data_IF_453169511214
#
_entry.id   IF_453169511214
#
_cell.length_a   1.000
_cell.length_b   1.000
_cell.length_c   1.000
_cell.angle_alpha   90.00
_cell.angle_beta   90.00
_cell.angle_gamma   90.00
#
_symmetry.space_group_name_H-M   'P 1'
#
loop_
_entity.id
_entity.type
_entity.pdbx_description
1 polymer ?
#
# COMPACT_ATOMS: atom_id res chain seq x y z
N UNK A 1 -11.22 5.37 19.25
CA UNK A 1 -11.52 5.56 17.41
C UNK A 1 -10.60 5.28 16.43
N UNK A 2 -10.11 4.36 15.90
CA UNK A 2 -9.38 4.31 14.80
C UNK A 2 -10.09 4.89 13.66
N UNK A 3 -9.38 5.83 13.31
CA UNK A 3 -9.82 6.53 11.64
C UNK A 3 -9.09 5.42 10.80
N UNK A 4 -10.54 5.73 10.07
CA UNK A 4 -9.84 4.75 8.74
C UNK A 4 -8.40 5.18 8.14
N UNK A 5 -8.40 6.01 7.72
CA UNK A 5 -7.00 6.68 7.37
C UNK A 5 -6.64 7.93 8.36
N UNK A 6 -5.46 7.77 8.96
CA UNK A 6 -4.85 9.07 9.73
C UNK A 6 -3.60 8.99 9.13
N UNK A 7 -3.38 10.61 8.96
CA UNK A 7 -2.18 10.93 8.11
C UNK A 7 -1.66 11.72 9.34
N UNK A 8 -1.78 12.17 10.63
CA UNK A 8 -0.95 13.15 11.38
C UNK A 8 0.44 13.03 11.33
N UNK A 9 0.95 11.84 11.14
CA UNK A 9 2.10 11.58 11.31
C UNK A 9 2.85 11.52 9.74
N UNK A 10 2.20 11.72 8.80
CA UNK A 10 2.87 12.13 7.61
C UNK A 10 4.75 11.95 7.59
N UNK A 11 5.32 11.35 6.56
CA UNK A 11 4.57 10.85 5.82
C UNK A 11 4.66 8.94 6.29
N UNK A 12 3.78 8.53 6.77
CA UNK A 12 3.82 7.69 7.88
C UNK A 12 2.24 7.50 8.08
N UNK A 13 1.52 6.74 7.05
CA UNK A 13 0.25 6.99 7.31
C UNK A 13 -0.66 5.55 7.93
N UNK A 14 -1.17 5.53 8.55
CA UNK A 14 -2.27 4.55 9.54
C UNK A 14 -3.52 4.28 8.54
N UNK A 15 -3.30 2.58 8.55
CA UNK A 15 -5.14 2.59 7.90
C UNK A 15 -5.35 1.41 8.85
N UNK A 16 -6.58 1.99 9.30
CA UNK A 16 -7.42 1.03 9.91
C UNK A 16 -8.23 0.27 8.95
N UNK A 17 -8.29 -0.99 8.50
CA UNK A 17 -9.53 -2.00 7.64
C UNK A 17 -10.38 -2.74 9.07
N UNK A 18 -11.43 -2.24 8.92
CA UNK A 18 -12.60 -2.65 9.30
C UNK A 18 -12.72 -3.81 8.73
N UNK A 19 -13.45 -4.87 9.35
CA UNK A 19 -14.25 -6.49 9.19
C UNK A 19 -15.54 -5.73 8.31
N UNK A 20 -16.06 -4.89 8.28
CA UNK A 20 -17.18 -4.12 7.40
C UNK A 20 -16.87 -2.73 7.11
N UNK A 21 -17.04 -2.14 6.01
CA UNK A 21 -17.68 -0.95 5.63
C UNK A 21 -18.79 -0.56 5.17
N UNK A 22 -19.44 0.37 5.84
CA UNK A 22 -21.67 0.40 5.46
C UNK A 22 -21.28 0.49 3.82
N UNK A 23 -22.40 -0.02 3.49
CA UNK A 23 -22.30 0.39 1.63
C UNK A 23 -22.60 2.13 1.45
N UNK A 24 -23.55 2.89 2.65
CA UNK A 24 -23.23 4.21 2.66
C UNK A 24 -22.54 4.95 3.05
N UNK A 25 -21.40 3.97 3.19
CA UNK A 25 -19.80 4.61 3.88
C UNK A 25 -18.77 4.35 2.72
N UNK A 26 -18.88 3.66 2.01
CA UNK A 26 -18.08 2.92 1.11
C UNK A 26 -17.44 4.05 0.14
N UNK A 27 -18.13 5.36 -0.25
CA UNK A 27 -17.54 6.16 -1.42
C UNK A 27 -16.63 7.12 -0.47
N UNK A 28 -17.33 7.19 0.27
CA UNK A 28 -16.62 8.39 1.59
C UNK A 28 -15.59 7.74 2.02
N UNK A 29 -15.59 5.94 2.02
CA UNK A 29 -13.85 5.23 2.71
C UNK A 29 -12.93 5.47 1.23
N UNK A 30 -13.73 5.48 0.31
CA UNK A 30 -12.90 5.34 -1.01
C UNK A 30 -12.26 6.87 -1.48
N UNK A 31 -12.89 7.91 -0.71
CA UNK A 31 -12.62 9.51 -0.92
C UNK A 31 -11.49 9.42 -0.74
N UNK A 32 -11.77 9.21 0.87
CA UNK A 32 -10.26 9.27 1.86
C UNK A 32 -8.83 8.55 1.24
N UNK A 33 -9.02 7.26 0.41
CA UNK A 33 -7.92 6.78 0.27
C UNK A 33 -7.58 7.64 -1.36
N UNK A 34 -8.36 7.88 -1.92
CA UNK A 34 -8.13 9.30 -3.26
C UNK A 34 -7.49 10.01 -2.62
N UNK A 35 -8.29 10.78 -1.58
CA UNK A 35 -7.14 11.85 -1.11
C UNK A 35 -5.79 11.91 -0.66
N UNK A 36 -5.47 10.55 0.21
CA UNK A 36 -4.28 10.02 0.19
C UNK A 36 -3.29 9.88 -0.67
N UNK A 37 -3.56 9.46 -2.24
CA UNK A 37 -2.47 9.69 -3.29
C UNK A 37 -2.75 10.51 -3.90
N UNK A 38 -4.12 11.17 -4.32
CA UNK A 38 -3.92 12.28 -4.54
C UNK A 38 -2.75 13.57 -4.42
N UNK A 39 -2.17 13.06 -3.01
CA UNK A 39 -0.76 14.27 -2.13
C UNK A 39 0.25 13.93 -2.92
N UNK A 40 0.34 13.16 -4.16
CA UNK A 40 1.23 12.56 -5.11
C UNK A 40 3.06 12.55 -4.10
N UNK A 41 2.75 12.22 -3.32
CA UNK A 41 4.33 12.49 -2.28
C UNK A 41 4.49 11.40 -1.95
N UNK A 42 5.90 10.92 -1.90
CA UNK A 42 6.01 9.41 -0.97
C UNK A 42 5.82 8.65 0.51
N UNK A 43 5.04 7.94 0.72
CA UNK A 43 4.31 7.73 2.21
C UNK A 43 4.88 6.06 2.37
N UNK A 44 4.84 5.97 3.37
CA UNK A 44 4.49 4.57 4.20
C UNK A 44 3.47 4.10 4.51
N UNK A 45 2.84 2.90 4.44
CA UNK A 45 1.19 2.62 5.06
C UNK A 45 1.97 1.80 5.93
N UNK A 46 1.04 2.02 7.28
CA UNK A 46 0.91 1.08 8.48
C UNK A 46 -0.53 0.71 8.59
N UNK A 47 -0.90 -1.18 8.31
CA UNK A 47 -2.00 -1.59 8.36
C UNK A 47 -2.43 -2.38 9.47
N UNK A 48 -3.88 -2.30 9.81
CA UNK A 48 -4.39 -3.18 11.02
C UNK A 48 -5.71 -3.96 10.34
N UNK A 49 -6.29 -4.80 11.42
CA UNK A 49 -7.46 -5.00 10.97
C UNK A 49 -7.48 -6.12 9.48
N UNK A 50 -8.51 -6.42 9.40
CA UNK A 50 -8.50 -7.02 7.59
C UNK A 50 -7.74 -6.69 6.49
N UNK A 51 -7.49 -8.02 5.84
CA UNK A 51 -7.14 -7.54 4.45
C UNK A 51 -7.88 -6.86 3.93
N UNK A 52 -9.36 -6.99 3.26
CA UNK A 52 -10.15 -6.61 2.49
C UNK A 52 -11.18 -6.88 3.80
N UNK A 53 -12.05 -5.72 3.61
CA UNK A 53 -13.81 -5.96 4.27
C UNK A 53 -14.16 -6.96 4.10
N UNK A 54 -14.74 -7.78 4.64
CA UNK A 54 -15.04 -9.52 3.98
C UNK A 54 -16.39 -9.45 4.15
N UNK A 55 -17.49 -8.24 4.73
CA UNK A 55 -18.68 -8.15 4.32
C UNK A 55 -18.96 -6.86 3.11
N UNK A 56 -17.83 -6.26 2.90
CA UNK A 56 -17.95 -5.01 1.91
C UNK A 56 -18.34 -5.20 0.43
N UNK A 57 -18.74 -6.08 -0.37
CA UNK A 57 -18.43 -6.20 -1.48
C UNK A 57 -18.80 -5.48 -2.37
N UNK A 58 -19.02 -4.15 -1.81
CA UNK A 58 -19.52 -2.68 -2.59
C UNK A 58 -17.92 -1.96 -2.49
N UNK A 59 -17.88 -1.65 -1.59
CA UNK A 59 -16.12 -0.92 -1.33
C UNK A 59 -15.50 -1.92 -2.04
N UNK A 60 -14.63 -2.97 -1.92
CA UNK A 60 -14.12 -4.27 -2.67
C UNK A 60 -13.53 -3.79 -3.60
N UNK A 61 -15.30 -4.19 -4.89
CA UNK A 61 -15.13 -3.78 -5.90
C UNK A 61 -14.68 -2.79 -6.42
N UNK A 62 -14.95 -1.53 -6.28
CA UNK A 62 -14.80 -0.17 -6.36
C UNK A 62 -13.37 0.47 -5.89
N UNK A 63 -12.97 -0.51 -4.73
CA UNK A 63 -11.66 0.01 -4.45
C UNK A 63 -10.45 -0.86 -5.29
N UNK A 64 -11.04 -2.00 -5.78
CA UNK A 64 -10.13 -2.73 -6.69
C UNK A 64 -10.10 -2.42 -8.33
N UNK A 65 -10.98 -1.80 -8.70
CA UNK A 65 -11.35 -1.10 -10.00
C UNK A 65 -10.69 0.01 -9.77
N UNK A 66 -10.90 0.68 -8.74
CA UNK A 66 -10.12 2.03 -8.91
C UNK A 66 -8.33 1.91 -8.42
N UNK A 67 -7.79 0.77 -7.43
CA UNK A 67 -6.58 0.80 -7.69
C UNK A 67 -5.86 0.18 -9.27
N UNK A 68 -7.10 -0.41 -9.79
CA UNK A 68 -6.52 -0.95 -11.42
C UNK A 68 -6.22 0.32 -12.62
N UNK A 69 -7.62 1.03 -12.29
CA UNK A 69 -7.04 2.58 -13.18
C UNK A 69 -6.31 3.42 -12.60
N UNK A 70 -5.58 3.28 -11.70
CA UNK A 70 -4.68 4.45 -11.07
C UNK A 70 -3.42 3.76 -10.43
N UNK A 71 -3.28 2.47 -10.80
CA UNK A 71 -2.15 1.81 -10.84
C UNK A 71 -0.59 2.22 -10.61
N UNK A 72 -0.26 3.51 -11.54
CA UNK A 72 0.60 4.48 -11.69
C UNK A 72 0.48 5.15 -10.73
N UNK A 73 -0.43 6.05 -9.67
CA UNK A 73 -0.39 6.68 -8.52
C UNK A 73 0.16 5.80 -7.26
N UNK A 74 -0.34 4.57 -7.00
CA UNK A 74 0.02 3.73 -6.33
C UNK A 74 1.67 3.80 -6.32
N UNK A 75 2.70 4.13 -7.13
CA UNK A 75 4.20 4.34 -6.73
C UNK A 75 4.26 4.76 -5.98
N UNK A 76 3.29 6.28 -5.28
CA UNK A 76 3.45 6.83 -4.06
C UNK A 76 3.49 6.22 -2.72
N UNK A 77 3.29 5.07 -2.99
CA UNK A 77 3.00 4.25 -1.41
C UNK A 77 4.83 3.37 -1.65
N UNK A 78 5.88 3.88 -0.80
CA UNK A 78 7.24 3.51 -1.33
C UNK A 78 7.10 1.99 -0.40
N UNK A 79 5.93 1.53 0.84
CA UNK A 79 6.08 0.31 1.14
C UNK A 79 4.95 0.36 2.13
N UNK A 80 3.91 -0.96 2.36
CA UNK A 80 3.22 -1.24 3.18
C UNK A 80 3.37 -2.37 4.46
N UNK A 81 3.04 -2.02 5.53
CA UNK A 81 3.35 -3.21 6.84
C UNK A 81 2.43 -2.75 7.35
N UNK A 82 1.93 -4.33 7.90
CA UNK A 82 0.81 -4.95 8.32
C UNK A 82 1.55 -5.32 9.82
N UNK A 83 0.77 -4.55 10.78
CA UNK A 83 0.84 -5.06 12.13
C UNK A 83 -0.02 -5.91 12.85
N UNK A 84 0.68 -7.22 12.80
CA UNK A 84 -0.46 -8.05 13.63
C UNK A 84 0.29 -9.09 14.90
N UNK A 85 -0.41 -8.98 15.60
CA UNK A 85 0.24 -9.48 16.85
C UNK A 85 0.24 -10.47 17.55
N UNK A 86 -0.93 -11.51 16.73
CA UNK A 86 -1.14 -12.71 17.23
C UNK A 86 0.32 -13.69 15.93
N UNK A 87 0.87 -14.64 16.63
CA UNK A 87 2.03 -15.17 15.80
C UNK A 87 1.47 -16.33 14.73
N UNK A 88 0.40 -16.68 14.88
CA UNK A 88 0.15 -17.60 13.80
C UNK A 88 -0.20 -16.81 12.55
N UNK A 89 -1.39 -15.92 12.95
CA UNK A 89 -1.63 -14.77 11.75
C UNK A 89 -0.57 -14.15 11.29
N UNK A 90 0.65 -13.68 12.00
CA UNK A 90 1.61 -12.83 11.94
C UNK A 90 2.26 -14.50 10.41
N UNK A 91 2.95 -15.12 11.02
CA UNK A 91 3.45 -15.86 9.75
C UNK A 91 2.53 -16.11 8.61
N UNK A 92 1.63 -16.08 8.82
CA UNK A 92 0.59 -16.72 7.33
C UNK A 92 1.17 -15.33 6.75
N UNK A 93 0.70 -14.42 6.96
CA UNK A 93 1.12 -12.73 6.45
C UNK A 93 2.15 -12.60 6.08
N UNK A 94 3.36 -13.05 6.75
CA UNK A 94 4.71 -13.11 6.29
C UNK A 94 5.04 -14.04 4.86
N UNK A 95 4.35 -15.49 5.62
CA UNK A 95 4.66 -15.69 4.15
C UNK A 95 3.71 -15.25 2.78
N UNK A 96 2.38 -14.84 2.69
CA UNK A 96 1.73 -14.04 1.99
C UNK A 96 2.40 -12.89 1.44
N UNK A 97 3.45 -12.45 2.10
CA UNK A 97 4.11 -11.30 1.92
C UNK A 97 5.58 -11.46 0.75
N UNK A 98 6.05 -12.22 1.41
CA UNK A 98 7.14 -12.63 0.43
C UNK A 98 6.82 -13.95 -0.62
N UNK A 99 5.64 -14.28 -0.45
CA UNK A 99 5.25 -14.76 -2.02
C UNK A 99 5.06 -13.56 -3.02
N UNK A 100 4.16 -12.35 -2.18
CA UNK A 100 4.20 -11.48 -3.01
C UNK A 100 5.34 -10.76 -3.40
N UNK A 101 6.14 -10.03 -2.89
CA UNK A 101 7.51 -9.72 -2.94
C UNK A 101 8.38 -10.63 -3.73
N UNK A 102 8.25 -11.50 -4.15
CA UNK A 102 8.78 -12.10 -5.05
C UNK A 102 8.09 -12.52 -6.29
N UNK A 103 7.14 -12.12 -6.30
CA UNK A 103 5.96 -12.04 -7.96
C UNK A 103 6.85 -10.98 -8.90
N UNK A 104 7.79 -10.60 -8.63
CA UNK A 104 8.20 -9.28 -9.41
C UNK A 104 7.16 -7.82 -9.82
N UNK A 105 5.78 -8.29 -9.08
CA UNK A 105 4.58 -7.87 -9.69
C UNK A 105 4.00 -6.87 -8.75
N UNK A 106 5.06 -6.40 -7.03
CA UNK A 106 4.46 -5.94 -6.07
C UNK A 106 4.66 -4.58 -6.29
N UNK A 107 4.02 -3.59 -6.34
CA UNK A 107 4.05 -2.27 -6.68
C UNK A 107 5.12 -1.72 -5.46
N UNK A 108 5.19 -2.29 -4.45
CA UNK A 108 6.03 -1.83 -3.20
C UNK A 108 6.19 -3.01 -2.37
N UNK A 109 7.36 -3.47 -1.43
CA UNK A 109 7.57 -3.93 -0.41
C UNK A 109 6.78 -4.03 0.19
N UNK A 110 5.83 -5.34 0.96
CA UNK A 110 4.94 -5.36 1.84
C UNK A 110 5.47 -6.36 2.83
N UNK A 111 5.40 -5.60 3.91
CA UNK A 111 6.56 -6.27 5.30
C UNK A 111 5.20 -6.63 6.74
N UNK A 112 5.40 -7.09 7.80
CA UNK A 112 4.53 -7.64 8.90
C UNK A 112 5.50 -7.41 10.08
N UNK A 113 4.99 -6.23 10.63
CA UNK A 113 5.66 -6.35 12.08
C UNK A 113 4.30 -6.96 13.18
N UNK A 114 5.39 -7.15 14.18
CA UNK A 114 4.40 -7.72 15.46
C UNK A 114 3.81 -6.52 16.65
N UNK A 115 4.20 -5.59 16.21
CA UNK A 115 3.53 -4.60 17.18
C UNK A 115 3.91 -3.08 16.41
N UNK A 116 3.52 -1.98 16.79
CA UNK A 116 3.03 -0.42 16.12
C UNK A 116 4.92 -0.03 16.13
N UNK A 117 5.59 0.04 17.33
CA UNK A 117 6.93 0.38 17.23
C UNK A 117 7.96 -0.13 16.15
N UNK A 118 7.75 -1.57 16.33
CA UNK A 118 8.47 -2.31 14.96
C UNK A 118 7.99 -1.57 13.83
N UNK A 119 7.03 -1.96 13.36
CA UNK A 119 6.56 -0.85 12.44
C UNK A 119 6.91 0.22 11.60
N UNK A 120 6.67 0.66 13.27
CA UNK A 120 6.97 2.71 13.38
C UNK A 120 8.83 2.76 12.31
N UNK A 121 9.22 1.78 12.85
CA UNK A 121 10.90 1.45 12.80
C UNK A 121 11.29 1.33 11.34
N UNK A 122 10.41 -0.02 10.85
CA UNK A 122 10.61 -0.48 9.46
C UNK A 122 10.19 0.28 8.49
N UNK A 123 9.11 0.78 8.75
CA UNK A 123 8.77 2.65 7.80
C UNK A 123 9.21 3.69 7.49
N UNK A 124 10.33 4.18 9.24
CA UNK A 124 11.36 5.09 8.66
C UNK A 124 12.56 4.60 8.13
N UNK A 125 12.98 3.11 7.91
CA UNK A 125 13.81 2.37 7.40
C UNK A 125 13.43 2.85 5.50
N UNK A 126 12.19 2.27 5.26
CA UNK A 126 12.00 2.67 4.21
C UNK A 126 11.46 3.57 3.36
N UNK A 127 11.14 4.58 3.79
CA UNK A 127 11.43 5.84 3.82
C UNK A 127 12.56 6.53 3.41
N UNK A 128 13.59 6.05 4.39
CA UNK A 128 15.25 6.29 4.26
C UNK A 128 16.33 5.48 3.08
N UNK A 129 15.37 4.76 3.17
CA UNK A 129 16.13 3.53 1.31
C UNK A 129 15.46 4.37 0.28
N UNK A 130 16.72 4.92 -0.46
CA UNK A 130 16.03 5.40 -2.12
C UNK A 130 15.34 4.11 -2.90
N UNK A 131 14.18 4.77 -2.84
CA UNK A 131 13.34 4.23 -4.23
C UNK A 131 13.50 3.55 -5.31
N UNK A 132 13.95 2.17 -5.33
CA UNK A 132 14.17 2.01 -6.84
C UNK A 132 13.77 3.21 -7.90
N UNK A 133 14.12 4.05 -8.38
CA UNK A 133 13.53 4.33 -9.77
C UNK A 133 12.95 3.37 -10.71
N UNK A 134 12.14 3.20 -11.34
CA UNK A 134 11.52 1.77 -12.72
C UNK A 134 12.76 2.17 -13.68
N UNK A 135 13.49 1.23 -13.98
CA UNK A 135 14.24 1.62 -15.04
C UNK A 135 12.99 2.46 -16.29
N UNK A 136 13.88 3.70 -16.10
CA UNK A 136 13.64 4.61 -18.01
C UNK A 136 13.81 3.54 -18.94
N UNK A 137 12.81 3.37 -19.55
CA UNK A 137 13.10 2.94 -20.92
C UNK A 137 13.66 4.10 -21.45
N UNK A 138 15.35 3.65 -22.25
CA UNK A 138 15.91 4.47 -22.26
C UNK A 138 15.47 4.43 -23.85
N UNK A 139 14.93 5.40 -24.40
CA UNK A 139 14.38 5.13 -25.83
C UNK A 139 15.89 5.06 -26.77
N UNK A 140 16.10 3.96 -27.58
CA UNK A 140 16.92 3.64 -28.05
C UNK A 140 16.10 3.94 -29.22
N UNK A 141 16.47 5.25 -29.62
CA UNK A 141 16.02 5.44 -31.48
C UNK A 141 17.79 5.29 -31.57
N UNK A 142 17.15 3.90 -32.10
CA UNK A 142 18.55 2.91 -33.58
C UNK A 142 18.62 4.45 -34.01
N UNK A 143 19.76 4.84 -34.35
CA UNK A 143 20.53 5.85 -35.32
C UNK A 143 20.46 4.78 -36.80
N UNK A 144 19.90 4.28 -37.25
CA UNK A 144 20.37 3.57 -38.57
C UNK A 144 20.73 4.77 -39.55
N UNK A 145 21.66 4.28 -39.77
CA UNK A 145 22.60 4.30 -41.12
C UNK A 145 21.96 5.32 -42.29
N UNK A 146 22.74 6.00 -42.89
CA UNK A 146 23.25 5.85 -44.11
C UNK A 146 24.66 6.54 -44.75
N UNK A 147 24.83 6.53 -45.63
CA UNK A 147 26.71 7.02 -45.87
C UNK A 147 26.54 8.02 -46.79
#
# INVERSE_FOLDING_TARGET
MHDFIDTRSWPIVYLHMPTQVADTDADDRLAEIRALYARAEPFVLLMDGEELPRHSPRFVSTYVQWSRENAAQLHHCVGAIRIEADTALRQAHEAKARAWNGSGHAPYPFLVAAALDDAQTRARALLAAPVPRAPTVAASRDARRSP
#
